data_IF_649308602581
#
_entry.id   IF_649308602581
#
_cell.length_a   1.000
_cell.length_b   1.000
_cell.length_c   1.000
_cell.angle_alpha   90.00
_cell.angle_beta   90.00
_cell.angle_gamma   90.00
#
_symmetry.space_group_name_H-M   'P 1'
#
loop_
_entity.id
_entity.type
_entity.pdbx_description
1 polymer ?
#
# COMPACT_ATOMS: atom_id res chain seq x y z
N UNK A 1 -8.02 -15.18 16.39
CA UNK A 1 -7.36 -14.68 15.96
C UNK A 1 -6.05 -13.98 15.72
N UNK A 2 -5.57 -14.15 15.26
CA UNK A 2 -3.68 -14.12 14.73
C UNK A 2 -3.19 -12.67 14.26
N UNK A 3 -2.35 -12.08 14.98
CA UNK A 3 -1.74 -11.30 14.85
C UNK A 3 0.05 -11.51 14.00
N UNK A 4 -0.28 -10.58 13.02
CA UNK A 4 0.87 -11.19 12.07
C UNK A 4 1.60 -9.65 11.41
N UNK A 5 2.97 -9.99 11.22
CA UNK A 5 4.11 -9.04 10.68
C UNK A 5 3.88 -9.17 9.61
N UNK A 6 4.36 -7.92 8.69
CA UNK A 6 4.13 -7.83 6.90
C UNK A 6 5.30 -7.30 6.77
N UNK A 7 6.41 -8.15 6.01
CA UNK A 7 6.95 -7.65 5.00
C UNK A 7 6.73 -7.38 4.01
N UNK A 8 6.87 -5.77 3.17
CA UNK A 8 6.56 -6.07 2.07
C UNK A 8 7.64 -5.18 0.90
N UNK A 9 8.03 -5.58 -0.23
CA UNK A 9 8.78 -5.09 -0.84
C UNK A 9 8.61 -4.37 -2.39
N UNK A 10 8.91 -3.47 -2.50
CA UNK A 10 8.10 -2.93 -3.67
C UNK A 10 8.84 -2.88 -4.96
N UNK A 11 8.31 -3.37 -5.88
CA UNK A 11 9.08 -3.71 -7.43
C UNK A 11 9.08 -2.26 -8.37
N UNK A 12 7.94 -1.28 -7.69
CA UNK A 12 7.73 -0.45 -8.74
C UNK A 12 7.27 0.77 -7.69
N UNK A 13 7.77 2.02 -7.70
CA UNK A 13 7.07 2.97 -6.86
C UNK A 13 5.89 3.29 -6.14
N UNK A 14 5.70 3.45 -4.96
CA UNK A 14 4.38 3.34 -4.45
C UNK A 14 3.93 5.26 -3.90
N UNK A 15 3.33 5.79 -4.19
CA UNK A 15 3.08 7.09 -4.17
C UNK A 15 2.13 7.48 -2.92
N UNK A 16 2.64 8.58 -2.11
CA UNK A 16 1.64 9.55 -1.34
C UNK A 16 0.47 10.33 -2.23
N UNK A 17 -0.63 10.11 -1.18
CA UNK A 17 -1.72 10.41 -2.50
C UNK A 17 -2.35 11.57 -1.73
N UNK A 18 -1.95 12.23 -0.32
CA UNK A 18 -2.74 12.56 0.47
C UNK A 18 -2.12 14.39 0.23
N UNK A 19 -3.14 15.15 -0.75
CA UNK A 19 -2.67 16.47 -1.13
C UNK A 19 -2.10 17.30 0.29
N UNK A 20 -0.76 17.77 0.18
CA UNK A 20 -0.87 18.98 1.25
C UNK A 20 -0.02 20.13 0.53
N UNK A 21 0.12 21.37 1.05
CA UNK A 21 0.93 22.44 0.62
C UNK A 21 2.04 22.31 1.56
N UNK A 22 3.35 22.76 0.85
CA UNK A 22 4.81 22.75 1.49
C UNK A 22 5.16 24.23 0.92
N UNK A 23 5.25 25.36 1.50
CA UNK A 23 5.96 26.31 1.02
C UNK A 23 5.73 27.00 -0.20
N UNK A 24 3.93 26.93 -0.24
CA UNK A 24 3.32 27.53 -1.77
C UNK A 24 3.41 26.39 -2.42
N UNK A 25 4.10 25.06 -2.62
CA UNK A 25 3.78 23.75 -3.14
C UNK A 25 2.99 23.01 -2.86
N UNK A 26 2.18 22.62 -3.77
CA UNK A 26 1.69 21.15 -3.76
C UNK A 26 2.29 19.97 -3.37
N UNK A 27 2.06 19.16 -2.48
CA UNK A 27 2.76 18.10 -2.74
C UNK A 27 2.30 16.92 -2.37
N UNK A 28 2.31 15.81 -2.71
CA UNK A 28 0.87 14.81 -2.16
C UNK A 28 2.03 13.41 -1.52
N UNK A 29 1.22 13.33 -0.38
CA UNK A 29 2.23 12.79 1.06
C UNK A 29 1.18 11.57 0.84
N UNK A 30 1.94 10.78 2.02
CA UNK A 30 1.31 9.77 2.64
C UNK A 30 1.10 10.65 4.18
N UNK A 31 -0.38 9.48 4.17
CA UNK A 31 -1.03 9.75 5.78
C UNK A 31 -0.22 9.42 6.83
N UNK A 32 -0.22 10.77 7.81
CA UNK A 32 0.62 10.64 9.23
C UNK A 32 -0.51 10.72 10.06
N UNK A 33 0.10 9.64 11.35
CA UNK A 33 -0.60 9.74 12.55
C UNK A 33 0.37 11.24 13.62
N UNK A 34 -0.59 11.06 14.58
CA UNK A 34 0.37 12.18 15.27
C UNK A 34 1.66 12.25 15.92
N UNK A 35 2.67 11.23 15.88
CA UNK A 35 3.84 10.98 15.90
C UNK A 35 4.62 11.02 14.66
N UNK A 36 4.34 11.67 13.58
CA UNK A 36 4.70 11.89 12.01
C UNK A 36 5.11 10.19 11.23
N UNK A 37 4.50 9.39 12.34
CA UNK A 37 4.66 7.95 11.46
C UNK A 37 3.64 7.32 10.25
N UNK A 38 4.34 7.48 9.20
CA UNK A 38 3.36 7.14 8.00
C UNK A 38 2.34 5.85 8.01
N UNK A 39 1.97 6.16 7.10
CA UNK A 39 0.26 5.55 7.41
C UNK A 39 -0.39 4.83 6.29
N UNK A 40 -0.49 3.11 6.18
CA UNK A 40 -1.42 3.29 5.18
C UNK A 40 -2.84 3.00 5.69
N UNK A 41 -3.80 3.52 4.46
CA UNK A 41 -5.14 3.59 5.40
C UNK A 41 -5.54 2.13 5.14
N UNK A 42 -6.16 1.64 6.04
CA UNK A 42 -7.22 0.28 6.37
C UNK A 42 -8.21 0.53 5.05
N UNK A 43 -8.79 1.22 4.97
CA UNK A 43 -9.89 1.60 3.59
C UNK A 43 -9.13 1.17 2.49
N UNK A 44 -7.66 1.41 2.17
CA UNK A 44 -6.88 1.00 1.13
C UNK A 44 -6.65 -0.52 1.11
N UNK A 45 -6.62 -0.87 2.11
CA UNK A 45 -6.37 -2.30 2.17
C UNK A 45 -7.38 -3.14 1.73
N UNK A 46 -8.44 -2.71 2.81
CA UNK A 46 -9.75 -3.04 2.24
C UNK A 46 -9.81 -3.58 0.79
N UNK A 47 -9.89 -2.24 0.11
CA UNK A 47 -10.06 -2.26 -1.64
C UNK A 47 -9.26 -3.31 -2.25
N UNK A 48 -8.00 -3.35 -1.57
CA UNK A 48 -6.74 -4.16 -2.21
C UNK A 48 -7.81 -6.36 -2.10
N UNK A 49 -7.60 -6.09 -0.65
CA UNK A 49 -8.12 -7.46 -0.61
C UNK A 49 -9.15 -7.93 -1.22
N UNK A 50 -10.27 -6.99 -1.09
CA UNK A 50 -11.70 -7.43 -2.23
C UNK A 50 -11.19 -7.78 -3.24
N UNK A 51 -10.20 -6.79 -4.19
CA UNK A 51 -9.87 -7.31 -5.62
C UNK A 51 -9.39 -8.61 -5.70
N UNK A 52 -8.23 -8.86 -4.37
CA UNK A 52 -7.83 -10.45 -4.58
C UNK A 52 -8.43 -11.42 -4.25
N UNK A 53 -9.59 -11.37 -3.44
CA UNK A 53 -10.61 -12.08 -3.02
C UNK A 53 -12.07 -12.54 -4.03
N UNK A 54 -12.03 -11.51 -4.98
CA UNK A 54 -12.57 -10.91 -6.52
C UNK A 54 -11.75 -12.04 -7.44
N UNK A 55 -10.70 -12.12 -7.31
CA UNK A 55 -10.16 -12.87 -8.69
C UNK A 55 -9.97 -14.05 -8.09
N UNK A 56 -9.38 -14.70 -6.94
CA UNK A 56 -9.42 -16.04 -6.31
C UNK A 56 -10.99 -16.62 -6.40
N UNK A 57 -11.52 -15.68 -6.09
CA UNK A 57 -13.08 -16.37 -5.84
C UNK A 57 -13.35 -16.87 -4.63
N UNK A 58 -12.57 -16.79 -3.48
CA UNK A 58 -12.34 -17.13 -2.20
C UNK A 58 -12.30 -15.76 -1.38
N UNK A 59 -12.94 -16.20 0.08
CA UNK A 59 -12.94 -15.36 0.85
C UNK A 59 -13.15 -14.00 1.07
N UNK A 60 -14.37 -13.94 -0.02
CA UNK A 60 -15.01 -12.42 0.34
C UNK A 60 -15.66 -11.71 1.81
N UNK A 61 -15.95 -12.81 2.49
CA UNK A 61 -16.37 -12.21 4.25
C UNK A 61 -15.36 -12.28 4.70
N UNK A 62 -13.80 -13.22 4.60
CA UNK A 62 -13.16 -12.65 5.55
C UNK A 62 -11.85 -11.94 5.55
N UNK A 63 -11.83 -11.47 4.04
CA UNK A 63 -11.01 -9.92 3.98
C UNK A 63 -11.87 -8.96 4.72
N UNK A 64 -12.69 -8.90 4.52
CA UNK A 64 -13.39 -7.84 4.94
C UNK A 64 -13.61 -7.35 7.00
N UNK A 65 -12.97 -8.77 7.72
CA UNK A 65 -12.88 -8.55 8.93
C UNK A 65 -11.33 -8.82 9.31
N UNK A 66 -9.82 -8.68 8.47
CA UNK A 66 -8.97 -8.29 8.92
C UNK A 66 -8.55 -6.65 9.38
N UNK A 67 -8.07 -6.68 10.63
CA UNK A 67 -7.52 -5.35 11.16
C UNK A 67 -6.66 -4.94 10.63
N UNK A 68 -6.26 -4.26 10.29
CA UNK A 68 -4.99 -3.46 9.58
C UNK A 68 -4.31 -2.31 10.87
N UNK A 69 -3.42 -2.78 11.26
CA UNK A 69 -2.55 -1.68 11.68
C UNK A 69 -2.38 -0.15 10.86
N UNK A 70 -2.83 0.58 10.77
CA UNK A 70 -2.40 1.23 9.45
C UNK A 70 -1.08 2.28 9.91
N UNK A 71 -0.19 2.85 10.83
CA UNK A 71 1.32 3.02 10.75
C UNK A 71 2.18 1.30 10.60
N UNK A 72 2.71 2.47 9.46
CA UNK A 72 3.99 1.32 8.62
C UNK A 72 5.35 1.27 9.16
N UNK A 73 6.15 0.72 9.45
CA UNK A 73 7.56 1.32 9.28
C UNK A 73 8.52 1.27 8.14
N UNK A 74 8.40 2.09 7.68
CA UNK A 74 9.50 2.88 6.41
C UNK A 74 9.49 3.97 6.26
N UNK A 75 10.62 5.04 5.77
CA UNK A 75 10.68 5.96 5.27
C UNK A 75 10.39 6.44 3.62
N UNK A 76 9.51 7.10 3.50
CA UNK A 76 9.65 7.37 2.11
C UNK A 76 10.08 8.38 1.38
N UNK A 77 10.66 9.04 0.03
CA UNK A 77 11.43 9.96 -0.50
C UNK A 77 10.76 11.10 -0.34
N UNK A 78 10.85 12.22 -0.72
CA UNK A 78 9.60 13.23 -0.38
C UNK A 78 9.80 14.19 -1.95
N UNK A 79 10.59 13.50 -2.85
CA UNK A 79 10.64 14.44 -4.07
C UNK A 79 10.68 13.61 -5.16
N UNK A 80 9.73 12.58 -5.58
CA UNK A 80 9.52 11.51 -6.50
C UNK A 80 8.46 12.47 -7.21
N UNK A 81 8.81 12.80 -8.58
CA UNK A 81 8.51 13.44 -9.83
C UNK A 81 7.61 12.51 -10.52
N UNK A 82 5.71 12.63 -10.77
CA UNK A 82 5.37 12.18 -11.65
C UNK A 82 4.62 13.11 -12.79
N UNK A 83 5.31 12.65 -13.99
CA UNK A 83 4.99 13.10 -14.98
C UNK A 83 2.97 13.24 -15.28
N UNK A 84 2.75 14.21 -15.91
CA UNK A 84 1.39 14.69 -15.96
C UNK A 84 1.34 15.45 -17.68
N UNK A 85 0.60 15.11 -18.08
CA UNK A 85 0.03 15.49 -19.71
C UNK A 85 -0.98 15.95 -19.63
N UNK A 86 -1.49 16.70 -19.61
CA UNK A 86 -2.71 17.57 -20.16
C UNK A 86 -2.84 18.25 -21.29
N UNK A 87 -3.97 18.52 -21.85
CA UNK A 87 -4.42 19.12 -22.96
C UNK A 87 -4.42 20.78 -23.17
N UNK A 88 -3.49 21.39 -24.23
CA UNK A 88 -3.63 22.42 -23.96
C UNK A 88 -4.28 22.94 -26.10
N UNK A 89 -3.85 24.03 -26.33
CA UNK A 89 -4.71 24.84 -27.25
C UNK A 89 -3.37 24.60 -28.42
N UNK A 90 -1.94 24.52 -28.23
CA UNK A 90 -1.41 24.05 -29.19
C UNK A 90 -0.91 22.09 -28.99
N UNK A 91 -2.01 21.33 -28.00
CA UNK A 91 -1.53 19.95 -28.03
C UNK A 91 -1.46 19.39 -26.82
N UNK A 92 -0.49 18.88 -26.68
CA UNK A 92 -0.14 18.23 -24.84
C UNK A 92 0.95 19.43 -24.26
N UNK A 93 0.80 19.63 -23.20
CA UNK A 93 1.20 20.27 -22.44
C UNK A 93 2.06 19.38 -21.35
N UNK A 94 3.21 18.59 -20.93
CA UNK A 94 4.14 18.39 -20.11
C UNK A 94 4.16 19.31 -18.31
N UNK A 95 3.79 18.39 -17.42
CA UNK A 95 4.10 19.01 -16.04
C UNK A 95 4.44 18.11 -15.29
N UNK A 96 5.05 18.21 -13.86
CA UNK A 96 5.17 17.20 -12.76
C UNK A 96 4.39 17.43 -11.80
N UNK A 97 3.97 16.30 -10.68
CA UNK A 97 3.83 16.34 -9.54
C UNK A 97 4.45 15.56 -8.38
N UNK A 98 4.76 16.66 -7.55
CA UNK A 98 5.62 15.86 -6.55
C UNK A 98 5.50 14.98 -5.51
N UNK A 99 5.64 13.90 -4.87
CA UNK A 99 5.21 13.19 -4.02
C UNK A 99 6.16 12.59 -3.16
N UNK A 100 5.69 12.25 -2.00
CA UNK A 100 6.02 11.03 -1.21
C UNK A 100 6.30 9.91 -1.95
N UNK A 101 7.45 9.31 -1.95
CA UNK A 101 7.22 7.48 -2.16
C UNK A 101 8.38 6.52 -2.02
N UNK A 102 7.68 5.69 -1.90
CA UNK A 102 8.56 4.42 -1.86
C UNK A 102 8.83 3.73 -3.34
N UNK A 103 10.26 4.37 -3.08
CA UNK A 103 10.86 3.55 -4.31
C UNK A 103 10.83 1.89 -4.79
N UNK A 104 10.59 1.83 -5.80
CA UNK A 104 11.70 0.18 -6.37
C UNK A 104 12.66 -0.21 -5.58
N UNK A 105 12.94 -1.66 -4.75
CA UNK A 105 13.57 -2.24 -4.08
C UNK A 105 13.39 -1.65 -1.79
N UNK A 106 12.68 -0.34 -1.71
CA UNK A 106 12.23 -0.48 -0.36
C UNK A 106 11.20 -1.28 0.10
N UNK A 107 11.12 -1.41 1.42
CA UNK A 107 10.62 -2.60 2.25
C UNK A 107 9.77 -1.42 3.30
N UNK A 108 8.73 -1.94 3.52
CA UNK A 108 8.05 -1.49 4.59
C UNK A 108 7.08 -2.52 5.61
N UNK A 109 7.24 -2.45 6.63
CA UNK A 109 6.72 -3.29 7.80
C UNK A 109 5.21 -2.84 8.04
N UNK A 110 4.43 -3.97 7.88
CA UNK A 110 2.99 -3.38 8.90
C UNK A 110 2.97 -4.79 9.55
N UNK A 111 1.49 -4.61 10.40
CA UNK A 111 0.50 -5.05 11.17
C UNK A 111 -0.30 -5.60 10.34
N UNK A 112 -1.41 -6.81 11.12
CA UNK A 112 -2.50 -6.89 11.04
C UNK A 112 -2.93 -8.09 12.13
N UNK A 113 -4.49 -8.47 12.21
CA UNK A 113 -5.03 -9.49 13.16
C UNK A 113 -6.02 -9.80 11.92
N UNK A 114 -5.67 -11.58 12.07
CA UNK A 114 -6.28 -11.95 10.79
C UNK A 114 -7.38 -12.50 11.30
N UNK A 115 -9.05 -12.83 11.08
CA UNK A 115 -9.89 -13.54 11.71
C UNK A 115 -9.38 -15.23 11.42
N UNK A 116 -10.38 -15.58 12.27
CA UNK A 116 -9.60 -17.42 12.27
C UNK A 116 -10.62 -18.01 11.00
N UNK A 117 -11.15 -17.90 9.99
CA UNK A 117 -11.61 -17.86 9.09
C UNK A 117 -10.80 -17.58 7.97
N UNK A 118 -9.55 -17.14 7.77
CA UNK A 118 -7.93 -17.08 6.87
C UNK A 118 -6.83 -17.51 7.91
N UNK A 119 -6.40 -18.54 6.83
CA UNK A 119 -5.13 -19.08 7.16
C UNK A 119 -4.06 -17.63 6.93
N UNK A 120 -2.56 -17.66 7.60
CA UNK A 120 -1.52 -17.17 6.99
C UNK A 120 -1.40 -17.69 5.65
N UNK A 121 -1.32 -18.89 5.41
CA UNK A 121 -1.11 -19.54 3.88
C UNK A 121 -2.52 -18.51 2.61
N UNK A 122 -3.39 -18.59 3.10
CA UNK A 122 -4.41 -17.80 2.26
C UNK A 122 -3.87 -16.23 2.38
N UNK A 123 -3.62 -15.88 3.51
CA UNK A 123 -3.44 -14.29 3.53
C UNK A 123 -2.62 -13.71 2.77
N UNK A 124 -1.26 -14.69 2.66
CA UNK A 124 0.04 -14.56 2.09
C UNK A 124 -0.23 -14.69 0.43
N UNK A 125 -1.28 -15.79 -0.24
CA UNK A 125 -1.76 -15.55 -1.42
C UNK A 125 -2.50 -14.40 -1.99
N UNK A 126 -3.20 -13.87 -1.05
CA UNK A 126 -4.22 -12.97 -1.35
C UNK A 126 -3.00 -11.73 -1.43
N UNK A 127 -2.74 -11.47 -0.44
CA UNK A 127 -1.68 -10.07 -1.05
C UNK A 127 -0.21 -10.42 -1.91
N UNK A 128 -0.01 -11.62 -2.41
CA UNK A 128 0.47 -12.18 -3.29
C UNK A 128 -0.10 -11.23 -4.55
N UNK A 129 -1.59 -11.94 -4.81
CA UNK A 129 -2.31 -11.25 -5.96
C UNK A 129 -2.12 -10.00 -6.19
N UNK A 130 -2.69 -9.17 -4.96
CA UNK A 130 -2.56 -7.76 -4.69
C UNK A 130 -1.19 -7.11 -5.19
N UNK A 131 -0.15 -7.20 -5.11
CA UNK A 131 1.07 -7.22 -5.11
C UNK A 131 1.75 -6.99 -6.69
N UNK A 132 1.30 -8.54 -6.99
CA UNK A 132 1.30 -8.52 -8.85
C UNK A 132 0.73 -7.92 -9.78
N UNK A 133 -0.52 -8.04 -9.39
CA UNK A 133 -1.89 -7.24 -10.35
C UNK A 133 -2.29 -6.03 -9.95
N UNK A 134 -2.08 -5.78 -8.89
CA UNK A 134 -2.91 -4.13 -8.37
C UNK A 134 -2.25 -3.36 -7.62
N UNK A 135 -0.90 -3.70 -6.81
CA UNK A 135 -0.66 -2.92 -6.34
C UNK A 135 -1.11 -1.89 -5.27
N UNK A 136 -0.69 -0.86 -4.54
CA UNK A 136 -1.11 -0.61 -3.36
C UNK A 136 -1.52 0.83 -3.68
N UNK A 137 -1.10 1.70 -5.02
CA UNK A 137 -1.08 2.99 -4.89
C UNK A 137 -2.68 3.07 -5.62
N UNK A 138 -3.34 4.96 -5.32
CA UNK A 138 -4.61 4.98 -6.03
C UNK A 138 -4.38 5.56 -7.52
N UNK A 139 -2.98 5.62 -7.93
CA UNK A 139 -2.85 5.98 -9.19
C UNK A 139 -2.43 5.12 -10.14
N UNK A 140 -2.79 4.19 -9.89
CA UNK A 140 -2.93 2.84 -10.62
C UNK A 140 -3.87 3.21 -11.96
N UNK A 141 -3.04 2.46 -13.20
CA UNK A 141 -4.32 2.88 -14.67
C UNK A 141 -3.63 1.04 -14.65
N UNK A 142 -4.12 1.31 -16.87
CA UNK A 142 -3.80 0.09 -17.08
C UNK A 142 -2.36 -0.44 -17.44
N UNK A 143 -1.90 0.94 -17.68
CA UNK A 143 -0.52 1.06 -18.04
C UNK A 143 0.60 1.06 -16.91
N UNK A 144 0.43 1.71 -16.11
CA UNK A 144 1.18 2.23 -14.84
C UNK A 144 0.78 1.82 -13.78
N UNK A 145 1.21 0.60 -12.93
CA UNK A 145 1.01 -0.11 -11.80
C UNK A 145 2.09 0.36 -10.55
N UNK A 146 1.52 1.57 -10.22
CA UNK A 146 2.24 2.30 -9.23
C UNK A 146 1.88 1.17 -7.99
N UNK A 147 2.99 1.12 -7.03
CA UNK A 147 2.79 -0.05 -5.44
C UNK A 147 2.60 -1.27 -5.80
N UNK A 148 3.19 -1.75 -6.99
CA UNK A 148 3.01 -3.54 -6.80
C UNK A 148 4.00 -3.92 -5.93
N UNK A 149 4.31 -4.82 -5.83
CA UNK A 149 5.28 -5.35 -4.37
C UNK A 149 4.83 -6.68 -4.52
N UNK A 150 6.15 -7.52 -3.57
CA UNK A 150 6.26 -8.56 -3.09
C UNK A 150 6.25 -8.97 -1.61
N UNK A 151 5.38 -9.95 -1.24
CA UNK A 151 5.60 -10.24 -0.20
C UNK A 151 6.66 -11.28 0.48
N UNK A 152 7.21 -10.75 1.10
CA UNK A 152 8.49 -10.78 1.62
C UNK A 152 8.38 -11.83 3.08
N UNK A 153 7.54 -11.69 3.75
CA UNK A 153 7.40 -12.35 4.91
C UNK A 153 6.42 -12.35 5.64
N UNK A 154 5.76 -13.02 6.20
CA UNK A 154 4.67 -12.77 7.04
C UNK A 154 4.63 -13.75 8.24
N UNK A 155 4.75 -12.99 9.34
CA UNK A 155 5.44 -14.01 10.42
C UNK A 155 4.24 -13.29 11.71
N UNK A 156 3.63 -14.90 12.50
CA UNK A 156 3.03 -14.43 13.59
C UNK A 156 4.03 -13.86 14.34
N UNK A 157 2.79 -13.11 15.44
CA UNK A 157 3.52 -12.34 16.55
C UNK A 157 3.15 -13.33 17.39
N UNK A 158 4.40 -13.70 18.95
CA UNK A 158 4.10 -14.22 19.69
C UNK A 158 3.11 -13.43 20.65
N UNK A 159 2.14 -14.59 20.51
CA UNK A 159 1.05 -13.61 22.46
C UNK A 159 1.52 -13.83 23.34
N UNK A 160 1.26 -13.07 24.53
CA UNK A 160 1.37 -13.21 25.78
C UNK A 160 1.39 -14.40 26.15
N UNK A 161 2.47 -14.86 26.95
CA UNK A 161 2.39 -16.40 26.98
C UNK A 161 3.05 -17.22 26.72
N UNK A 162 3.27 -17.19 25.65
CA UNK A 162 3.67 -18.31 24.27
C UNK A 162 5.08 -18.24 24.34
N UNK A 163 5.82 -19.26 25.31
CA UNK A 163 7.24 -19.55 24.91
C UNK A 163 8.03 -20.04 24.20
#
# INVERSE_FOLDING_TARGET
MQEVTVTLRFNRVCLGAAKKRRNGQVIFCFERDPADRVMFMSSAWLSCMRYAAKLSNRHHAAVKKIDWCPVVVGEPRKDWRRTILTPNDTGMRSHYALHEAFRPGDTVILSAVLPDDITIADFIHLLTLVGKYRGFSPFNNSQEKYGTFEVIAVEPVAGPGSD
#
